data_IF_413472748209
#
_entry.id   IF_413472748209
#
_cell.length_a   1.000
_cell.length_b   1.000
_cell.length_c   1.000
_cell.angle_alpha   90.00
_cell.angle_beta   90.00
_cell.angle_gamma   90.00
#
_symmetry.space_group_name_H-M   'P 1'
#
loop_
_entity.id
_entity.type
_entity.pdbx_description
1 polymer ?
#
# COMPACT_ATOMS: atom_id res chain seq x y z
N UNK A 1 -9.92 10.32 3.61
CA UNK A 1 -10.03 10.79 4.93
C UNK A 1 -8.09 11.01 4.87
N UNK A 2 -7.77 11.70 5.62
CA UNK A 2 -6.38 12.02 5.98
C UNK A 2 -5.81 11.26 6.98
N UNK A 3 -6.05 10.00 7.05
CA UNK A 3 -5.49 9.15 8.44
C UNK A 3 -3.95 9.12 9.01
N UNK A 4 -3.74 9.47 10.05
CA UNK A 4 -2.10 9.10 10.52
C UNK A 4 -1.75 7.56 10.32
N UNK A 5 -0.84 7.28 9.59
CA UNK A 5 -0.59 6.27 9.88
C UNK A 5 0.53 5.87 10.68
N UNK A 6 1.40 7.03 11.28
CA UNK A 6 2.33 7.08 12.54
C UNK A 6 3.21 8.19 12.58
N UNK A 7 4.10 7.90 13.57
CA UNK A 7 4.86 8.98 13.45
C UNK A 7 6.42 8.34 13.87
N UNK A 8 7.17 9.23 12.82
CA UNK A 8 8.56 8.86 12.94
C UNK A 8 9.36 10.10 13.82
N UNK A 9 9.84 9.41 14.51
CA UNK A 9 11.01 9.91 15.85
C UNK A 9 12.42 9.67 15.30
N UNK A 10 12.98 10.58 15.01
CA UNK A 10 14.64 10.84 14.85
C UNK A 10 15.45 11.63 15.38
N UNK A 11 16.36 10.96 16.09
CA UNK A 11 16.85 11.59 17.07
C UNK A 11 18.57 11.39 16.79
N UNK A 12 18.81 12.60 16.53
CA UNK A 12 20.34 13.21 16.02
C UNK A 12 21.56 13.50 16.72
N UNK A 13 22.45 13.62 16.84
CA UNK A 13 23.35 14.47 17.83
C UNK A 13 24.38 14.72 16.72
N UNK A 14 24.74 16.30 16.59
CA UNK A 14 25.33 16.80 15.47
C UNK A 14 26.73 16.63 16.07
N UNK A 15 27.51 16.06 15.05
CA UNK A 15 28.99 15.62 15.18
C UNK A 15 30.07 16.87 15.49
N UNK A 16 30.22 17.95 16.81
CA UNK A 16 30.45 18.60 17.11
C UNK A 16 31.84 18.32 17.61
N UNK A 17 33.27 18.43 17.26
CA UNK A 17 34.26 18.10 17.03
C UNK A 17 34.81 18.53 18.28
N UNK A 18 34.18 19.51 19.12
CA UNK A 18 35.13 20.21 20.08
C UNK A 18 34.29 20.29 21.46
N UNK A 19 33.39 19.58 21.52
CA UNK A 19 32.29 19.57 22.71
C UNK A 19 31.74 18.34 22.64
N UNK A 20 32.48 17.29 22.84
CA UNK A 20 32.01 15.40 22.86
C UNK A 20 31.35 14.96 24.29
N UNK A 21 31.68 16.06 25.32
CA UNK A 21 31.17 15.88 26.81
C UNK A 21 29.55 16.57 26.84
N UNK A 22 29.47 18.29 26.32
CA UNK A 22 28.34 18.44 26.08
C UNK A 22 27.51 18.30 25.51
N UNK A 23 27.26 18.02 23.83
CA UNK A 23 26.65 18.06 22.84
C UNK A 23 25.30 17.00 23.35
N UNK A 24 24.38 17.53 23.12
CA UNK A 24 22.76 17.25 23.48
C UNK A 24 22.32 16.96 22.03
N UNK A 25 21.47 15.76 22.57
CA UNK A 25 20.71 15.08 21.50
C UNK A 25 19.42 15.39 21.07
N UNK A 26 18.94 15.80 19.64
CA UNK A 26 18.12 16.69 19.07
C UNK A 26 17.14 15.62 18.64
N UNK A 27 15.84 15.93 18.83
CA UNK A 27 14.79 14.87 18.37
C UNK A 27 14.49 15.73 17.31
N UNK A 28 13.35 15.30 16.41
CA UNK A 28 12.65 15.71 15.15
C UNK A 28 11.58 14.65 15.35
N UNK A 29 10.24 14.92 15.30
CA UNK A 29 9.00 13.91 15.04
C UNK A 29 8.34 14.20 13.68
N UNK A 30 7.94 13.33 12.50
CA UNK A 30 7.36 13.62 11.60
C UNK A 30 6.33 12.74 11.46
N UNK A 31 4.76 13.11 11.50
CA UNK A 31 3.88 12.34 10.74
C UNK A 31 3.89 11.96 9.42
N UNK A 32 3.17 10.58 9.38
CA UNK A 32 2.84 9.83 7.93
C UNK A 32 1.20 10.07 7.82
N UNK A 33 0.99 10.89 7.14
CA UNK A 33 -0.49 11.13 6.83
C UNK A 33 -0.76 10.11 5.60
N UNK A 34 -1.72 9.46 5.49
CA UNK A 34 -2.45 8.02 4.66
C UNK A 34 -2.00 9.08 3.20
N UNK A 35 -2.76 10.24 2.97
CA UNK A 35 -2.09 11.00 1.85
C UNK A 35 -1.13 11.04 1.17
N UNK A 36 -0.17 11.18 1.99
CA UNK A 36 1.76 11.18 1.33
C UNK A 36 1.62 9.86 0.70
N UNK A 37 1.32 8.99 1.02
CA UNK A 37 1.35 7.71 0.69
C UNK A 37 0.32 7.80 -1.19
N UNK A 38 -1.02 8.10 -1.02
CA UNK A 38 -1.57 7.98 -2.31
C UNK A 38 -0.90 8.63 -2.89
N UNK A 39 -0.68 10.03 -2.47
CA UNK A 39 0.21 10.27 -4.07
C UNK A 39 1.50 9.77 -4.29
N UNK A 40 2.13 9.83 -4.00
CA UNK A 40 3.06 8.80 -4.36
C UNK A 40 3.13 6.89 -5.20
N UNK A 41 2.14 6.47 -4.74
CA UNK A 41 1.27 5.49 -4.93
C UNK A 41 1.08 5.47 -6.60
N UNK A 42 0.52 6.42 -6.66
CA UNK A 42 0.04 6.47 -7.88
C UNK A 42 1.26 6.45 -9.34
N UNK A 43 1.93 7.40 -8.59
CA UNK A 43 3.39 7.69 -9.61
C UNK A 43 4.39 6.63 -9.43
N UNK A 44 4.29 5.31 -8.16
CA UNK A 44 5.15 4.02 -8.31
C UNK A 44 5.18 3.14 -9.59
N UNK A 45 6.06 2.69 -9.80
CA UNK A 45 6.52 1.38 -10.98
C UNK A 45 5.09 0.40 -10.79
N UNK A 46 5.33 -0.25 -12.08
CA UNK A 46 3.80 -0.57 -12.49
C UNK A 46 4.28 -2.23 -11.55
N UNK A 47 5.10 -2.79 -11.27
CA UNK A 47 5.47 -3.98 -10.55
C UNK A 47 5.28 -3.76 -8.91
N UNK A 48 5.31 -2.38 -8.83
CA UNK A 48 5.50 -2.44 -7.17
C UNK A 48 3.85 -2.06 -6.90
N UNK A 49 3.13 -1.68 -7.74
CA UNK A 49 1.15 -1.58 -8.12
C UNK A 49 0.73 -2.69 -8.07
N UNK A 50 1.34 -3.66 -8.94
CA UNK A 50 1.30 -5.47 -8.92
C UNK A 50 1.41 -6.10 -7.59
N UNK A 51 2.50 -5.47 -6.83
CA UNK A 51 2.84 -6.73 -5.63
C UNK A 51 1.80 -6.46 -4.78
N UNK A 52 1.56 -4.89 -4.78
CA UNK A 52 0.40 -4.07 -4.10
C UNK A 52 -0.83 -4.51 -4.11
N UNK A 53 -1.62 -4.94 -5.37
CA UNK A 53 -2.22 -5.64 -5.95
C UNK A 53 -3.01 -6.88 -5.53
N UNK A 54 -1.72 -7.60 -5.78
CA UNK A 54 -1.48 -9.22 -5.01
C UNK A 54 -1.90 -9.01 -3.85
N UNK A 55 -0.91 -8.25 -2.43
CA UNK A 55 -1.17 -8.59 -1.02
C UNK A 55 -2.28 -8.22 -1.03
N UNK A 56 -3.31 -6.90 -1.62
CA UNK A 56 -4.59 -6.69 -1.00
C UNK A 56 -5.74 -7.92 -1.32
N UNK A 57 -5.37 -8.54 -2.89
CA UNK A 57 -6.39 -9.92 -3.33
C UNK A 57 -5.83 -10.44 -1.92
N UNK A 58 -5.04 -10.77 -1.62
CA UNK A 58 -4.48 -11.97 -0.38
C UNK A 58 -5.54 -11.44 0.95
N UNK A 59 -5.14 -10.05 1.36
CA UNK A 59 -5.83 -9.73 2.45
C UNK A 59 -7.46 -9.91 2.31
N UNK A 60 -7.91 -9.39 1.29
CA UNK A 60 -8.92 -9.82 0.86
C UNK A 60 -10.06 -11.01 1.21
N UNK A 61 -9.32 -11.90 0.29
CA UNK A 61 -9.55 -13.77 0.66
C UNK A 61 -9.65 -14.38 1.48
N UNK A 62 -8.63 -13.32 2.73
CA UNK A 62 -8.07 -14.20 4.38
C UNK A 62 -9.16 -13.65 5.11
N UNK A 63 -10.03 -12.49 4.45
CA UNK A 63 -11.30 -11.73 5.66
C UNK A 63 -10.19 -10.86 5.99
N UNK A 64 -8.96 -10.61 6.21
CA UNK A 64 -7.98 -9.94 7.33
C UNK A 64 -8.38 -8.66 7.81
N UNK A 65 -8.18 -8.13 8.98
CA UNK A 65 -8.59 -6.83 9.59
C UNK A 65 -8.33 -5.97 8.90
N UNK A 66 -7.25 -5.72 8.34
CA UNK A 66 -6.25 -4.72 6.88
C UNK A 66 -7.42 -4.70 5.74
N UNK A 67 -7.78 -5.80 5.29
CA UNK A 67 -9.21 -5.38 4.31
C UNK A 67 -10.72 -5.63 4.56
N UNK A 68 -10.95 -4.49 5.91
CA UNK A 68 -12.48 -3.76 6.58
C UNK A 68 -12.18 -2.51 5.32
N UNK A 69 -13.41 -3.41 4.41
CA UNK A 69 -14.14 -1.97 3.24
C UNK A 69 -12.83 -1.98 1.91
N UNK A 70 -12.09 -2.87 1.74
CA UNK A 70 -11.93 -3.32 0.58
C UNK A 70 -12.23 -3.87 -0.31
N UNK A 71 -12.39 -3.92 -1.63
CA UNK A 71 -13.55 -4.60 -2.22
C UNK A 71 -12.57 -5.17 -3.49
N UNK A 72 -13.12 -5.84 -4.32
CA UNK A 72 -12.83 -6.75 -5.19
C UNK A 72 -12.54 -5.76 -6.66
N UNK A 73 -13.84 -4.98 -6.73
CA UNK A 73 -13.33 -3.88 -7.66
C UNK A 73 -12.17 -2.72 -7.67
N UNK A 74 -12.02 -2.68 -6.44
CA UNK A 74 -11.18 -1.85 -6.30
C UNK A 74 -9.53 -2.08 -6.94
N UNK A 75 -9.62 -3.85 -6.50
CA UNK A 75 -8.11 -4.49 -6.82
C UNK A 75 -8.45 -4.59 -8.36
N UNK A 76 -9.38 -4.66 -9.16
CA UNK A 76 -9.74 -5.22 -10.69
C UNK A 76 -9.59 -3.88 -11.33
N UNK A 77 -9.96 -3.03 -10.79
CA UNK A 77 -9.73 -1.68 -10.82
C UNK A 77 -7.81 -1.17 -12.02
N UNK A 78 -7.14 -1.36 -10.35
CA UNK A 78 -5.82 -1.19 -10.32
C UNK A 78 -5.17 -2.09 -11.33
N UNK A 79 -5.99 -3.63 -11.36
CA UNK A 79 -4.76 -4.37 -12.04
C UNK A 79 -5.07 -3.81 -13.67
N UNK A 80 -6.33 -3.56 -14.29
CA UNK A 80 -6.47 -2.91 -15.49
C UNK A 80 -5.73 -2.24 -15.87
N UNK A 81 -5.53 -1.17 -14.88
CA UNK A 81 -4.42 0.36 -15.02
C UNK A 81 -3.10 -0.54 -15.53
N UNK A 82 -2.30 -1.07 -14.19
CA UNK A 82 -1.07 -1.76 -14.82
C UNK A 82 -1.16 -2.09 -16.09
N UNK A 83 -2.04 -2.99 -16.81
CA UNK A 83 -2.16 -3.82 -17.94
C UNK A 83 -1.85 -2.44 -19.53
N UNK A 84 -2.20 -1.51 -19.03
CA UNK A 84 -1.89 -0.55 -19.52
C UNK A 84 -0.75 -0.37 -20.31
N UNK A 85 0.13 -0.31 -18.78
CA UNK A 85 1.86 0.12 -18.57
C UNK A 85 1.93 -1.19 -19.26
N UNK A 86 1.90 -2.09 -19.26
CA UNK A 86 3.01 -3.22 -19.56
C UNK A 86 1.90 -4.87 -19.72
N UNK A 87 2.76 -5.38 -20.59
CA UNK A 87 1.76 -6.83 -20.84
C UNK A 87 3.04 -7.91 -20.42
N UNK A 88 2.63 -8.38 -19.45
CA UNK A 88 3.00 -9.47 -18.25
C UNK A 88 2.34 -10.89 -17.88
N UNK A 89 2.12 -12.09 -18.12
CA UNK A 89 1.61 -13.16 -17.85
C UNK A 89 0.61 -12.81 -16.63
N UNK A 90 1.81 -12.28 -15.69
CA UNK A 90 1.60 -12.09 -14.19
C UNK A 90 0.06 -11.54 -14.05
N UNK A 91 0.07 -10.21 -15.00
CA UNK A 91 -0.88 -9.38 -14.54
C UNK A 91 -2.40 -9.96 -14.84
N UNK A 92 -2.41 -10.59 -16.20
CA UNK A 92 -3.30 -11.59 -16.80
C UNK A 92 -3.55 -12.24 -15.90
N UNK A 93 -3.03 -13.15 -15.07
CA UNK A 93 -3.34 -14.24 -14.18
C UNK A 93 -3.81 -13.55 -13.06
N UNK A 94 -3.57 -12.69 -12.33
CA UNK A 94 -3.64 -11.87 -10.92
C UNK A 94 -5.34 -11.37 -11.89
N UNK A 95 -5.41 -10.39 -12.97
CA UNK A 95 -7.05 -10.11 -13.38
C UNK A 95 -8.10 -11.35 -13.03
N UNK A 96 -7.73 -12.47 -13.70
CA UNK A 96 -8.77 -13.67 -14.04
C UNK A 96 -8.66 -14.02 -12.70
N UNK A 97 -7.90 -14.11 -11.34
CA UNK A 97 -8.10 -14.77 -10.52
C UNK A 97 -9.07 -13.72 -9.72
N UNK A 98 -8.97 -12.30 -9.86
CA UNK A 98 -9.73 -11.26 -8.81
C UNK A 98 -11.07 -11.61 -9.81
N UNK A 99 -11.58 -11.97 -11.07
CA UNK A 99 -12.62 -11.41 -11.62
C UNK A 99 -13.45 -12.58 -11.09
N UNK A 100 -12.68 -14.12 -11.36
CA UNK A 100 -13.36 -15.31 -10.77
C UNK A 100 -13.57 -15.21 -8.85
N UNK A 101 -12.62 -14.65 -8.55
CA UNK A 101 -13.33 -14.30 -6.88
C UNK A 101 -14.29 -13.76 -6.83
N UNK A 102 -14.58 -12.57 -7.79
CA UNK A 102 -15.37 -11.48 -7.85
C UNK A 102 -17.11 -12.64 -8.48
N UNK A 103 -16.86 -13.23 -9.02
CA UNK A 103 -17.96 -14.10 -9.58
C UNK A 103 -18.94 -14.64 -8.33
N UNK A 104 -17.32 -15.58 -7.72
CA UNK A 104 -18.09 -16.26 -6.84
C UNK A 104 -19.15 -15.30 -5.58
N UNK A 105 -17.94 -14.25 -5.38
CA UNK A 105 -18.77 -13.75 -4.12
C UNK A 105 -19.89 -12.98 -4.68
N UNK A 106 -20.62 -12.64 -5.40
CA UNK A 106 -22.04 -12.69 -6.10
C UNK A 106 -22.64 -13.48 -6.27
N UNK A 107 -22.37 -15.00 -6.73
CA UNK A 107 -22.89 -16.02 -6.25
C UNK A 107 -23.41 -16.12 -5.27
N UNK A 108 -22.37 -16.27 -3.58
CA UNK A 108 -22.38 -15.96 -2.44
C UNK A 108 -23.50 -15.03 -1.94
N UNK A 109 -24.07 -13.90 -2.89
CA UNK A 109 -24.80 -12.86 -2.11
C UNK A 109 -26.07 -12.93 -2.55
N UNK A 110 -26.48 -13.81 -3.94
CA UNK A 110 -27.97 -14.10 -4.32
C UNK A 110 -28.36 -15.32 -3.93
N UNK A 111 -27.76 -16.20 -2.74
CA UNK A 111 -28.17 -17.05 -1.77
C UNK A 111 -28.53 -16.72 -0.51
#
# INVERSE_FOLDING_TARGET
PNVSLGTVYVRFKEPNVNDVLNAKATEVSYSIPSGLLMKEFNNQSWDFKLAAASAEFAEILRKSYWAKGSKLDNVLELVKEIMIETDSPDIIELMSLVSKAKQYENQLAER
#
